data_IF_540969383268
#
_entry.id   IF_540969383268
#
_cell.length_a   1.000
_cell.length_b   1.000
_cell.length_c   1.000
_cell.angle_alpha   90.00
_cell.angle_beta   90.00
_cell.angle_gamma   90.00
#
_symmetry.space_group_name_H-M   'P 1'
#
loop_
_entity.id
_entity.type
_entity.pdbx_description
1 polymer ?
#
# COMPACT_ATOMS: atom_id res chain seq x y z
N UNK A 1 72.53 17.74 38.54
CA UNK A 1 72.43 16.77 39.35
C UNK A 1 70.73 16.73 38.76
N UNK A 2 71.18 14.76 37.88
CA UNK A 2 69.91 14.08 37.64
C UNK A 2 68.58 14.84 36.88
N UNK A 3 68.48 14.03 35.66
CA UNK A 3 67.99 13.18 35.37
C UNK A 3 66.72 12.16 35.91
N UNK A 4 65.47 12.81 34.91
CA UNK A 4 65.15 11.08 34.01
C UNK A 4 63.57 11.63 33.57
N UNK A 5 64.45 11.12 32.06
CA UNK A 5 62.88 11.05 30.67
C UNK A 5 62.01 10.32 31.64
N UNK A 6 60.86 10.58 30.72
CA UNK A 6 59.78 9.74 31.27
C UNK A 6 58.60 9.90 30.37
N UNK A 7 58.94 9.62 29.31
CA UNK A 7 57.42 8.74 27.88
C UNK A 7 56.19 8.64 28.98
N UNK A 8 55.34 9.24 28.83
CA UNK A 8 54.02 9.19 29.75
C UNK A 8 53.20 8.21 28.21
N UNK A 9 53.18 6.76 28.43
CA UNK A 9 52.33 6.04 27.88
C UNK A 9 51.10 6.05 27.73
N UNK A 10 50.45 6.22 27.00
CA UNK A 10 48.99 5.04 26.48
C UNK A 10 48.29 4.47 27.19
N UNK A 11 47.30 4.45 27.36
CA UNK A 11 46.24 3.50 27.69
C UNK A 11 45.08 3.75 27.53
N UNK A 12 44.65 4.36 26.33
CA UNK A 12 43.15 4.11 25.96
C UNK A 12 42.73 2.83 26.09
N UNK A 13 41.83 1.97 27.42
CA UNK A 13 40.95 1.35 27.59
C UNK A 13 39.98 1.63 26.19
N UNK A 14 39.97 0.73 24.95
CA UNK A 14 38.46 0.66 23.93
C UNK A 14 38.04 -0.25 24.80
N UNK A 15 37.05 -0.16 25.41
CA UNK A 15 35.92 -1.51 25.70
C UNK A 15 35.32 -1.58 24.61
N UNK A 16 36.04 -2.63 24.13
CA UNK A 16 35.24 -3.52 22.97
C UNK A 16 33.95 -3.59 23.02
N UNK A 17 32.60 -3.03 22.94
CA UNK A 17 31.38 -3.51 23.35
C UNK A 17 31.25 -4.37 22.18
N UNK A 18 31.20 -5.39 22.45
CA UNK A 18 31.06 -6.48 21.29
C UNK A 18 29.42 -7.05 22.51
N UNK A 19 28.54 -6.13 20.86
CA UNK A 19 27.57 -6.68 20.95
C UNK A 19 27.43 -8.03 20.22
N UNK A 20 27.24 -8.58 21.51
CA UNK A 20 26.67 -9.89 20.91
C UNK A 20 25.17 -10.16 21.06
N UNK A 21 25.52 -9.80 19.15
CA UNK A 21 24.16 -10.16 18.23
C UNK A 21 24.13 -11.41 18.80
N UNK A 22 23.04 -11.65 19.82
CA UNK A 22 22.33 -13.28 19.80
C UNK A 22 21.78 -13.24 19.07
N UNK A 23 22.22 -13.77 18.27
CA UNK A 23 21.95 -15.28 17.37
C UNK A 23 21.16 -16.51 17.78
N UNK A 24 19.76 -16.05 18.98
CA UNK A 24 19.93 -17.68 19.43
C UNK A 24 18.34 -17.99 18.86
N UNK A 25 17.19 -17.17 17.75
CA UNK A 25 16.15 -17.58 17.35
C UNK A 25 16.48 -18.25 15.90
N UNK A 26 17.04 -19.22 15.98
CA UNK A 26 17.18 -20.35 14.27
C UNK A 26 16.19 -21.26 14.22
N UNK A 27 15.59 -21.08 13.34
CA UNK A 27 15.08 -22.30 13.07
C UNK A 27 15.61 -24.18 12.63
N UNK A 28 16.59 -23.56 12.47
CA UNK A 28 17.54 -25.27 12.58
C UNK A 28 17.83 -25.32 13.77
N UNK A 29 18.11 -24.55 15.01
CA UNK A 29 18.23 -25.48 16.23
C UNK A 29 16.77 -26.00 17.01
N UNK A 30 15.87 -25.40 16.61
CA UNK A 30 14.77 -25.87 16.42
C UNK A 30 14.25 -27.27 15.97
N UNK A 31 14.64 -27.32 14.99
CA UNK A 31 14.85 -28.62 13.66
C UNK A 31 15.62 -29.93 14.54
N UNK A 32 16.90 -29.68 14.99
CA UNK A 32 18.22 -29.96 15.78
C UNK A 32 17.34 -30.42 16.66
N UNK A 33 16.72 -29.84 17.99
CA UNK A 33 16.06 -30.37 18.85
C UNK A 33 15.32 -31.17 18.87
N UNK A 34 14.45 -31.40 18.35
CA UNK A 34 13.31 -32.26 17.50
C UNK A 34 13.31 -32.85 17.02
N UNK A 35 14.38 -33.11 16.33
CA UNK A 35 14.84 -34.44 15.67
C UNK A 35 15.75 -35.51 16.69
N UNK A 36 16.70 -34.60 17.69
CA UNK A 36 17.22 -35.73 18.50
C UNK A 36 16.41 -35.45 19.97
N UNK A 37 15.06 -35.69 20.56
CA UNK A 37 14.05 -35.74 20.93
C UNK A 37 13.10 -36.36 20.60
N UNK A 38 12.65 -38.22 21.53
CA UNK A 38 11.46 -38.83 20.97
C UNK A 38 10.81 -38.61 21.58
N UNK A 39 10.20 -37.69 22.63
CA UNK A 39 8.73 -37.43 22.59
C UNK A 39 8.58 -36.37 23.38
N UNK A 40 9.63 -35.04 23.28
CA UNK A 40 8.42 -33.48 23.87
C UNK A 40 8.14 -32.76 22.97
N UNK A 41 6.94 -32.01 22.76
CA UNK A 41 6.69 -31.17 22.30
C UNK A 41 7.36 -29.60 21.89
N UNK A 42 8.32 -30.32 21.32
CA UNK A 42 9.21 -28.58 21.36
C UNK A 42 8.16 -27.88 19.50
N UNK A 43 8.47 -27.01 19.81
CA UNK A 43 7.36 -26.38 18.44
C UNK A 43 8.50 -25.80 17.82
N UNK A 44 8.21 -25.76 16.52
CA UNK A 44 8.91 -24.77 15.80
C UNK A 44 8.31 -23.27 15.66
N UNK A 45 8.63 -22.36 16.59
CA UNK A 45 8.55 -21.13 16.77
C UNK A 45 9.19 -20.04 15.95
N UNK A 46 10.48 -20.44 15.38
CA UNK A 46 11.20 -19.63 14.54
C UNK A 46 11.18 -20.13 13.31
N UNK A 47 10.32 -21.03 12.25
CA UNK A 47 10.59 -21.20 11.32
C UNK A 47 9.46 -20.76 10.71
N UNK A 48 9.47 -19.73 10.31
CA UNK A 48 8.63 -18.85 9.73
C UNK A 48 9.24 -17.78 8.10
N UNK A 49 8.45 -17.42 7.96
CA UNK A 49 8.59 -16.50 6.76
C UNK A 49 9.32 -15.19 6.88
N UNK A 50 8.74 -14.68 8.29
CA UNK A 50 9.23 -13.13 8.80
C UNK A 50 10.67 -13.04 8.78
N UNK A 51 11.03 -11.70 8.20
CA UNK A 51 12.37 -11.34 8.16
C UNK A 51 12.66 -9.82 8.29
N UNK A 52 13.17 -9.13 8.24
CA UNK A 52 13.18 -7.58 7.76
C UNK A 52 12.62 -6.97 8.99
N UNK A 53 11.72 -6.16 8.85
CA UNK A 53 10.89 -5.35 9.40
C UNK A 53 9.32 -5.26 9.26
N UNK A 54 9.04 -6.69 8.71
CA UNK A 54 7.23 -6.84 8.11
C UNK A 54 6.77 -6.81 9.49
N UNK A 55 7.34 -7.68 10.74
CA UNK A 55 6.10 -7.64 11.66
C UNK A 55 5.73 -5.97 12.59
N UNK A 56 6.72 -5.10 12.75
CA UNK A 56 6.20 -3.61 12.75
C UNK A 56 5.18 -3.06 12.10
N UNK A 57 5.33 -3.56 10.26
CA UNK A 57 4.05 -2.79 9.49
C UNK A 57 3.44 -3.75 8.86
N UNK A 58 2.81 -4.68 9.60
CA UNK A 58 2.15 -5.90 8.83
C UNK A 58 0.56 -5.06 9.13
N UNK A 59 0.16 -4.24 10.08
CA UNK A 59 -0.71 -3.43 10.77
C UNK A 59 -1.15 -2.10 9.51
N UNK A 60 -0.04 -1.64 8.98
CA UNK A 60 -0.16 -0.84 8.00
C UNK A 60 -0.33 -1.62 6.52
N UNK A 61 0.09 -2.67 6.36
CA UNK A 61 -0.15 -3.14 5.01
C UNK A 61 -1.86 -3.57 4.68
N UNK A 62 -2.44 -4.54 6.23
CA UNK A 62 -3.26 -4.85 6.69
C UNK A 62 -4.56 -3.96 6.21
N UNK A 63 -4.29 -2.57 6.62
CA UNK A 63 -5.02 -1.19 6.17
C UNK A 63 -4.73 -0.89 5.21
N UNK A 64 -3.72 -0.95 4.25
CA UNK A 64 -4.01 -0.78 3.09
C UNK A 64 -4.99 -1.78 2.02
N UNK A 65 -4.45 -2.88 2.49
CA UNK A 65 -5.35 -4.33 1.57
C UNK A 65 -6.80 -4.02 1.79
N UNK A 66 -6.68 -3.45 3.02
CA UNK A 66 -8.63 -2.99 3.48
C UNK A 66 -9.14 -1.76 2.67
N UNK A 67 -8.01 -0.73 2.66
CA UNK A 67 -8.49 0.17 1.52
C UNK A 67 -8.59 -0.03 -0.38
N UNK A 68 -7.66 -0.29 -0.42
CA UNK A 68 -7.88 -1.05 -1.91
C UNK A 68 -9.18 -2.29 -2.03
N UNK A 69 -9.62 -3.13 -1.52
CA UNK A 69 -10.54 -3.09 -0.94
C UNK A 69 -11.95 -2.60 -1.14
N UNK A 70 -12.21 -2.12 -0.38
CA UNK A 70 -13.43 -0.98 0.12
C UNK A 70 -13.50 0.05 -1.26
N UNK A 71 -12.26 0.67 -1.58
CA UNK A 71 -12.31 1.27 -2.92
C UNK A 71 -12.53 1.01 -4.35
N UNK A 72 -12.45 -0.47 -4.07
CA UNK A 72 -12.93 -1.33 -5.53
C UNK A 72 -14.46 -1.45 -5.42
N UNK A 73 -15.24 -1.85 -4.35
CA UNK A 73 -16.29 -1.54 -4.33
C UNK A 73 -16.64 -0.03 -4.11
N UNK A 74 -15.96 1.07 -3.97
CA UNK A 74 -16.78 2.26 -4.03
C UNK A 74 -16.64 2.62 -5.91
N UNK A 75 -15.56 2.12 -6.63
CA UNK A 75 -15.60 2.46 -8.04
C UNK A 75 -16.85 1.39 -9.10
N UNK A 76 -16.74 0.05 -7.83
CA UNK A 76 -17.74 -0.56 -8.65
C UNK A 76 -19.66 0.16 -8.66
N UNK A 77 -19.54 0.85 -7.74
CA UNK A 77 -20.51 1.49 -7.70
C UNK A 77 -20.70 2.56 -8.65
N UNK A 78 -19.85 3.44 -8.58
CA UNK A 78 -19.90 4.02 -10.04
C UNK A 78 -19.82 4.02 -10.75
N UNK A 79 -19.16 2.29 -11.39
CA UNK A 79 -19.56 2.04 -13.03
C UNK A 79 -21.09 2.04 -12.89
N UNK A 80 -22.01 0.86 -11.65
CA UNK A 80 -22.98 0.45 -11.84
C UNK A 80 -24.16 1.49 -11.90
N UNK A 81 -23.99 2.77 -11.48
CA UNK A 81 -24.14 4.04 -11.58
C UNK A 81 -24.35 4.35 -12.84
N UNK A 82 -23.13 4.95 -13.69
CA UNK A 82 -22.96 5.01 -14.90
C UNK A 82 -23.56 4.37 -16.19
N UNK A 83 -23.22 2.55 -15.47
CA UNK A 83 -23.84 1.92 -16.17
C UNK A 83 -25.62 1.66 -16.39
N UNK A 84 -26.47 2.36 -15.49
CA UNK A 84 -27.66 2.13 -15.64
C UNK A 84 -28.40 2.88 -16.89
N UNK A 85 -29.98 2.84 -17.08
CA UNK A 85 -30.49 3.53 -18.19
C UNK A 85 -30.57 5.09 -18.39
N UNK A 86 -30.86 5.45 -16.93
CA UNK A 86 -30.95 6.85 -16.78
C UNK A 86 -29.98 7.71 -17.13
N UNK A 87 -28.41 6.64 -16.84
CA UNK A 87 -27.34 7.57 -17.37
C UNK A 87 -26.56 7.79 -18.35
N UNK A 88 -26.89 6.30 -18.55
CA UNK A 88 -26.52 5.75 -20.12
C UNK A 88 -24.71 5.91 -20.63
N UNK A 89 -23.86 6.16 -19.88
CA UNK A 89 -22.70 6.52 -19.95
C UNK A 89 -21.67 5.44 -19.75
N UNK A 90 -21.56 4.23 -20.72
CA UNK A 90 -21.17 3.29 -21.10
C UNK A 90 -18.83 3.30 -21.11
N UNK A 91 -19.03 4.58 -21.66
CA UNK A 91 -17.29 4.93 -21.18
C UNK A 91 -16.78 4.91 -19.82
N UNK A 92 -18.03 6.08 -19.14
CA UNK A 92 -17.21 6.61 -17.50
C UNK A 92 -18.02 5.09 -16.96
N UNK A 93 -18.93 3.81 -16.85
CA UNK A 93 -18.95 2.41 -16.79
C UNK A 93 -17.46 1.51 -17.03
N UNK A 94 -17.42 1.60 -18.30
CA UNK A 94 -15.93 0.65 -18.19
C UNK A 94 -14.86 1.42 -17.48
N UNK A 95 -14.60 2.61 -17.81
CA UNK A 95 -13.57 3.82 -17.10
C UNK A 95 -13.39 3.11 -15.38
N UNK A 96 -14.81 3.37 -14.57
CA UNK A 96 -14.68 3.17 -13.70
C UNK A 96 -14.41 1.49 -13.12
N UNK A 97 -14.92 0.92 -13.54
CA UNK A 97 -14.93 -0.92 -14.17
C UNK A 97 -13.53 -1.10 -13.59
N UNK A 98 -12.93 -0.70 -14.84
CA UNK A 98 -11.31 -1.00 -14.60
C UNK A 98 -10.71 -0.56 -13.38
N UNK A 99 -11.01 0.76 -12.46
CA UNK A 99 -10.44 1.23 -11.60
C UNK A 99 -10.60 0.12 -10.12
N UNK A 100 -11.98 -0.20 -10.45
CA UNK A 100 -12.65 -1.48 -9.36
C UNK A 100 -11.95 -2.79 -9.53
N UNK A 101 -11.34 -3.18 -10.92
CA UNK A 101 -10.80 -4.38 -10.97
C UNK A 101 -9.51 -4.32 -10.68
N UNK A 102 -8.92 -3.01 -11.42
CA UNK A 102 -7.39 -2.86 -10.71
C UNK A 102 -7.03 -2.63 -8.99
N UNK A 103 -7.81 -2.06 -8.01
CA UNK A 103 -7.96 -1.72 -6.87
C UNK A 103 -8.10 -3.55 -6.55
N UNK A 104 -9.35 -4.58 -6.81
CA UNK A 104 -9.73 -5.53 -6.23
C UNK A 104 -7.83 -6.40 -6.53
N UNK A 105 -7.63 -6.26 -7.43
CA UNK A 105 -6.64 -7.11 -7.74
C UNK A 105 -5.36 -6.62 -6.73
N UNK A 106 -5.24 -4.88 -6.52
CA UNK A 106 -4.11 -4.72 -6.05
C UNK A 106 -4.05 -5.00 -4.20
N UNK A 107 -5.41 -5.01 -3.89
CA UNK A 107 -5.72 -5.98 -2.55
C UNK A 107 -5.47 -7.17 -2.38
N UNK A 108 -5.74 -8.12 -3.52
CA UNK A 108 -5.55 -9.52 -3.33
C UNK A 108 -3.99 -9.22 -3.53
N UNK A 109 -3.03 -8.89 -4.55
CA UNK A 109 -1.66 -8.42 -4.44
C UNK A 109 -0.94 -8.66 -2.95
N UNK A 110 -1.45 -7.88 -2.29
CA UNK A 110 -1.24 -6.90 -0.37
C UNK A 110 -1.50 -8.01 0.03
N UNK A 111 -2.71 -8.69 0.33
CA UNK A 111 -3.27 -9.87 1.09
C UNK A 111 -1.75 -11.19 0.68
N UNK A 112 -1.54 -11.26 -0.61
CA UNK A 112 -0.50 -12.62 -0.78
C UNK A 112 0.73 -12.16 -0.34
N UNK A 113 1.30 -10.88 -0.14
CA UNK A 113 2.61 -10.04 -0.26
C UNK A 113 2.91 -10.32 1.46
N UNK A 114 1.26 -9.84 2.20
CA UNK A 114 1.51 -10.19 3.98
C UNK A 114 2.05 -11.60 4.21
N UNK A 115 1.14 -12.30 3.71
CA UNK A 115 1.46 -13.54 3.66
C UNK A 115 2.80 -14.32 3.37
N UNK A 116 3.37 -14.23 1.92
CA UNK A 116 4.46 -14.49 1.61
C UNK A 116 5.61 -14.04 2.40
N UNK A 117 5.44 -12.76 3.35
CA UNK A 117 6.51 -12.35 4.31
C UNK A 117 5.70 -13.04 6.03
N UNK A 118 5.39 -13.63 5.75
CA UNK A 118 4.80 -14.56 7.43
C UNK A 118 4.01 -14.18 8.12
N UNK A 119 3.15 -13.03 7.53
CA UNK A 119 2.38 -12.10 8.37
C UNK A 119 0.73 -12.81 8.03
N UNK A 120 -0.34 -12.28 8.71
CA UNK A 120 -1.47 -12.61 8.60
C UNK A 120 -2.49 -11.54 8.20
N UNK A 121 -3.58 -11.92 7.07
CA UNK A 121 -4.58 -10.81 7.04
C UNK A 121 -5.61 -10.85 7.92
N UNK A 122 -5.54 -9.03 8.57
CA UNK A 122 -6.55 -8.74 9.45
C UNK A 122 -7.82 -8.27 8.77
N UNK A 123 -9.01 -8.93 8.44
CA UNK A 123 -10.00 -7.87 7.61
C UNK A 123 -10.84 -6.75 8.25
N UNK A 124 -10.32 -7.37 9.70
CA UNK A 124 -11.19 -6.10 10.53
C UNK A 124 -10.33 -4.79 10.67
N UNK A 125 -8.94 -4.57 10.76
CA UNK A 125 -8.13 -3.92 10.55
C UNK A 125 -9.01 -2.25 9.65
N UNK A 126 -10.25 -1.79 9.68
CA UNK A 126 -10.30 -0.87 8.63
C UNK A 126 -10.17 0.25 9.06
N UNK A 127 -9.38 1.11 8.34
CA UNK A 127 -8.94 2.59 8.28
C UNK A 127 -10.24 3.17 8.72
N UNK A 128 -10.02 4.37 9.32
CA UNK A 128 -10.74 5.75 10.14
C UNK A 128 -11.39 5.96 9.19
N UNK A 129 -10.77 6.27 7.91
CA UNK A 129 -10.97 7.29 6.88
C UNK A 129 -11.56 6.43 6.43
N UNK A 130 -12.06 5.62 6.25
CA UNK A 130 -12.67 4.38 5.04
C UNK A 130 -14.69 4.52 5.79
N UNK A 131 -14.26 4.68 6.97
CA UNK A 131 -15.88 4.81 7.83
C UNK A 131 -16.41 6.21 7.52
N UNK A 132 -15.43 7.00 7.33
CA UNK A 132 -16.21 8.07 6.84
C UNK A 132 -16.70 8.89 5.74
N UNK A 133 -18.10 9.03 5.22
CA UNK A 133 -18.64 9.72 4.11
C UNK A 133 -19.44 8.49 2.75
N UNK A 134 -20.29 8.05 3.12
CA UNK A 134 -21.41 7.78 2.38
C UNK A 134 -22.28 8.71 2.28
N UNK A 135 -22.11 9.41 1.18
CA UNK A 135 -23.04 10.46 1.03
C UNK A 135 -23.75 10.11 0.05
N UNK A 136 -25.11 9.41 0.53
CA UNK A 136 -25.71 9.36 -0.78
C UNK A 136 -26.77 10.02 -2.39
N UNK A 137 -25.62 11.21 -2.24
CA UNK A 137 -25.99 12.16 -3.88
C UNK A 137 -25.41 11.26 -4.31
N UNK A 138 -25.81 10.52 -5.61
CA UNK A 138 -24.90 10.64 -6.81
C UNK A 138 -24.42 11.16 -7.56
N UNK A 139 -23.21 11.12 -7.61
CA UNK A 139 -22.40 12.46 -8.25
C UNK A 139 -22.46 12.45 -9.81
N UNK A 140 -22.41 13.59 -10.47
CA UNK A 140 -22.15 13.95 -11.36
C UNK A 140 -21.16 13.32 -12.32
N UNK A 141 -20.85 13.55 -13.73
CA UNK A 141 -19.55 12.38 -14.11
C UNK A 141 -18.39 13.55 -13.53
N UNK A 142 -18.18 15.27 -13.63
CA UNK A 142 -17.39 15.79 -13.21
C UNK A 142 -17.07 15.71 -11.82
N UNK A 143 -17.91 15.32 -10.93
CA UNK A 143 -17.81 15.27 -9.96
C UNK A 143 -17.10 13.90 -9.22
N UNK A 144 -17.92 12.54 -9.73
CA UNK A 144 -16.95 11.09 -9.45
C UNK A 144 -15.83 11.38 -10.52
N UNK A 145 -15.44 11.95 -11.49
CA UNK A 145 -13.57 12.35 -12.21
C UNK A 145 -13.12 12.97 -10.58
N UNK A 146 -13.69 13.98 -9.94
CA UNK A 146 -12.71 14.06 -9.21
C UNK A 146 -13.00 13.81 -7.66
N UNK A 147 -13.97 13.26 -7.31
CA UNK A 147 -13.97 11.92 -5.97
C UNK A 147 -12.78 11.38 -6.60
N UNK A 148 -12.75 10.63 -7.66
CA UNK A 148 -11.55 9.46 -8.09
C UNK A 148 -10.43 9.94 -8.10
N UNK A 149 -10.05 11.34 -8.38
CA UNK A 149 -8.91 11.87 -8.38
C UNK A 149 -8.58 12.13 -6.78
N UNK A 150 -9.12 12.70 -5.79
CA UNK A 150 -8.54 12.97 -4.46
C UNK A 150 -8.67 11.29 -4.03
N UNK A 151 -9.56 10.60 -4.24
CA UNK A 151 -9.27 8.65 -3.60
C UNK A 151 -8.22 8.43 -4.02
N UNK A 152 -7.40 8.37 -5.18
CA UNK A 152 -6.30 8.04 -5.90
C UNK A 152 -5.19 8.87 -5.16
N UNK A 153 -5.10 9.84 -4.57
CA UNK A 153 -4.27 10.83 -3.93
C UNK A 153 -3.87 10.68 -2.83
N UNK A 154 -5.12 9.86 -1.91
CA UNK A 154 -5.31 9.70 -0.60
C UNK A 154 -4.68 7.87 -0.48
N UNK A 155 -5.09 7.13 -1.32
CA UNK A 155 -4.42 6.17 -1.52
C UNK A 155 -2.94 6.10 -1.95
N UNK A 156 -2.09 7.02 -2.52
CA UNK A 156 -0.60 7.38 -3.05
C UNK A 156 0.27 7.63 -1.72
N UNK A 157 -0.78 8.58 -0.55
CA UNK A 157 -0.48 8.57 0.38
C UNK A 157 -0.05 7.80 1.57
N UNK A 158 -1.05 6.70 1.24
CA UNK A 158 -1.07 5.84 2.45
C UNK A 158 -0.07 4.74 1.58
N UNK A 159 0.54 4.72 0.93
CA UNK A 159 1.67 4.02 -0.17
C UNK A 159 2.92 4.84 0.27
N UNK A 160 3.03 6.13 0.53
CA UNK A 160 4.21 6.66 0.78
C UNK A 160 4.33 6.94 2.50
N UNK A 161 3.25 6.98 3.25
CA UNK A 161 3.75 6.75 4.80
C UNK A 161 3.89 5.38 5.11
N UNK A 162 3.66 4.31 4.48
CA UNK A 162 4.19 2.64 4.47
C UNK A 162 5.67 2.66 4.22
N UNK A 163 5.70 3.04 2.82
CA UNK A 163 7.18 3.45 2.26
C UNK A 163 8.27 4.29 3.11
N UNK A 164 7.56 5.19 3.50
CA UNK A 164 8.54 6.18 4.74
C UNK A 164 9.12 5.21 5.76
N UNK A 165 8.29 4.30 6.63
CA UNK A 165 8.48 3.54 7.60
C UNK A 165 9.63 2.49 7.59
N UNK A 166 9.09 2.23 5.90
CA UNK A 166 9.78 0.53 5.58
C UNK A 166 11.37 1.48 5.40
N UNK A 167 11.30 2.52 4.91
CA UNK A 167 12.66 2.81 4.57
C UNK A 167 13.33 3.72 5.74
N UNK A 168 12.70 4.02 6.89
CA UNK A 168 13.11 4.50 7.84
C UNK A 168 13.43 3.79 9.31
N UNK A 169 12.09 4.05 9.81
CA UNK A 169 11.72 3.65 11.47
C UNK A 169 12.09 2.06 11.65
N UNK A 170 11.73 1.34 10.27
CA UNK A 170 11.91 -0.46 10.52
C UNK A 170 12.55 -0.65 9.70
N UNK A 171 12.86 -0.21 9.11
CA UNK A 171 14.09 -0.53 7.91
C UNK A 171 14.23 -1.95 6.97
N UNK A 172 13.10 -1.97 5.81
CA UNK A 172 12.80 -2.95 5.20
C UNK A 172 13.14 -2.49 3.78
N UNK A 173 14.05 -2.64 2.98
CA UNK A 173 14.34 -2.53 1.28
C UNK A 173 13.81 -3.14 0.29
N UNK A 174 13.41 -4.63 1.36
CA UNK A 174 12.49 -5.37 0.03
C UNK A 174 11.26 -4.93 0.13
N UNK A 175 10.00 -4.27 1.56
CA UNK A 175 9.03 -4.18 1.58
C UNK A 175 9.19 -2.59 0.46
N UNK A 176 10.09 -1.50 0.97
CA UNK A 176 10.42 0.02 -0.15
C UNK A 176 10.16 -0.38 -1.78
N UNK A 177 11.12 -1.30 -1.90
CA UNK A 177 10.99 -1.57 -3.03
C UNK A 177 9.60 -2.59 -4.00
N UNK A 178 9.27 -2.94 -3.38
CA UNK A 178 7.77 -3.55 -3.37
C UNK A 178 7.33 -2.41 -3.41
N UNK A 179 6.62 -1.49 -2.74
CA UNK A 179 5.93 -0.50 -2.96
C UNK A 179 6.19 0.46 -4.20
N UNK A 180 7.36 0.40 -4.44
CA UNK A 180 7.77 1.83 -5.49
C UNK A 180 7.45 0.73 -6.92
N UNK A 181 7.78 -0.84 -6.92
CA UNK A 181 7.45 -1.20 -8.29
C UNK A 181 5.99 -1.87 -8.32
N UNK A 182 4.96 -2.10 -7.63
CA UNK A 182 3.46 -2.71 -7.42
C UNK A 182 2.91 -1.15 -7.56
N UNK A 183 2.92 -0.63 -7.07
CA UNK A 183 2.01 0.48 -6.64
C UNK A 183 2.34 2.36 -6.74
N UNK A 184 3.10 3.03 -6.84
CA UNK A 184 3.63 3.72 -6.65
C UNK A 184 3.44 4.39 -8.22
N UNK A 185 3.96 3.81 -9.24
CA UNK A 185 3.99 4.00 -10.66
C UNK A 185 2.69 3.81 -11.07
N UNK A 186 2.20 3.13 -10.94
CA UNK A 186 0.22 2.79 -11.30
C UNK A 186 -0.02 4.08 -10.78
N UNK A 187 0.13 4.36 -9.26
CA UNK A 187 -0.77 5.33 -8.60
C UNK A 187 -0.47 6.65 -9.70
N UNK A 188 0.69 7.26 -10.06
CA UNK A 188 1.22 8.18 -10.29
C UNK A 188 0.21 8.06 -11.86
N UNK A 189 0.59 7.03 -12.94
CA UNK A 189 -0.15 7.53 -14.11
C UNK A 189 -1.89 7.38 -13.77
N UNK A 190 -2.32 6.64 -13.09
CA UNK A 190 -3.70 7.23 -12.48
C UNK A 190 -4.21 8.76 -12.42
N UNK A 191 -2.97 8.69 -11.76
CA UNK A 191 -3.35 10.67 -11.40
C UNK A 191 -3.15 11.44 -11.71
N UNK A 192 -2.45 11.35 -12.88
CA UNK A 192 -2.00 12.24 -14.26
C UNK A 192 -3.02 11.90 -15.10
N UNK A 193 -3.65 10.99 -15.35
CA UNK A 193 -5.09 10.40 -16.20
C UNK A 193 -6.68 11.22 -15.87
N UNK A 194 -6.68 10.75 -14.69
CA UNK A 194 -8.03 11.13 -14.10
C UNK A 194 -7.48 13.00 -13.62
N UNK A 195 -6.70 13.64 -13.74
CA UNK A 195 -6.47 15.12 -13.65
C UNK A 195 -6.87 15.91 -15.32
N UNK A 196 -6.00 15.11 -16.09
CA UNK A 196 -6.45 15.65 -17.51
C UNK A 196 -7.62 15.74 -17.36
N UNK A 197 -8.23 14.71 -17.88
CA UNK A 197 -9.86 14.04 -17.48
C UNK A 197 -11.13 14.94 -16.70
N UNK A 198 -10.43 15.67 -15.45
CA UNK A 198 -11.37 16.76 -14.60
C UNK A 198 -10.75 17.83 -15.86
N UNK A 199 -10.03 18.06 -16.50
CA UNK A 199 -9.40 19.32 -17.26
C UNK A 199 -10.40 19.22 -18.56
N UNK A 200 -10.45 18.02 -19.15
CA UNK A 200 -10.96 18.14 -20.09
C UNK A 200 -12.43 18.64 -20.00
N UNK A 201 -13.02 17.44 -19.53
CA UNK A 201 -14.61 17.60 -18.78
C UNK A 201 -14.87 18.87 -18.34
N UNK A 202 -14.20 19.87 -17.47
CA UNK A 202 -14.56 21.12 -17.04
C UNK A 202 -14.55 21.97 -17.89
N UNK A 203 -13.65 22.00 -19.03
CA UNK A 203 -13.79 22.73 -20.30
C UNK A 203 -14.99 22.21 -21.30
N UNK A 204 -15.22 20.85 -21.32
CA UNK A 204 -16.14 20.79 -22.79
C UNK A 204 -17.87 20.76 -21.72
N UNK A 205 -17.72 20.96 -20.62
CA UNK A 205 -19.29 21.62 -19.77
C UNK A 205 -19.18 23.16 -19.75
N UNK A 206 -18.48 23.78 -19.97
CA UNK A 206 -18.61 25.07 -20.16
C UNK A 206 -18.78 25.57 -21.42
N UNK A 207 -20.38 25.73 -21.10
CA UNK A 207 -21.24 26.38 -22.44
C UNK A 207 -22.22 25.40 -23.09
N UNK A 208 -22.89 26.49 -24.13
CA UNK A 208 -24.37 25.53 -24.82
C UNK A 208 -24.19 24.00 -24.98
N UNK A 209 -22.82 23.61 -25.28
CA UNK A 209 -22.79 22.01 -25.90
C UNK A 209 -22.21 21.04 -24.79
N UNK A 210 -22.58 21.46 -23.78
CA UNK A 210 -22.29 20.49 -22.30
C UNK A 210 -22.68 19.16 -22.96
N UNK A 211 -24.02 18.79 -23.03
CA UNK A 211 -24.32 17.91 -23.47
C UNK A 211 -23.95 17.07 -24.61
N UNK A 212 -23.17 17.48 -25.72
CA UNK A 212 -22.26 17.41 -27.04
C UNK A 212 -21.33 16.46 -26.25
N UNK A 213 -20.71 17.48 -26.19
CA UNK A 213 -19.33 17.71 -25.41
C UNK A 213 -19.19 16.46 -24.20
N UNK A 214 -20.42 16.37 -23.40
CA UNK A 214 -20.10 15.25 -22.02
C UNK A 214 -20.62 13.77 -23.05
N UNK A 215 -21.05 13.92 -24.30
CA UNK A 215 -21.31 12.51 -25.03
C UNK A 215 -19.75 12.23 -25.61
N UNK A 216 -19.19 12.92 -26.51
CA UNK A 216 -18.21 12.90 -27.19
C UNK A 216 -16.86 12.44 -25.85
N UNK A 217 -16.67 13.15 -25.00
CA UNK A 217 -16.01 12.75 -23.98
C UNK A 217 -16.58 10.47 -23.63
N UNK A 218 -17.59 10.81 -23.23
CA UNK A 218 -18.19 9.79 -22.51
C UNK A 218 -17.35 8.22 -24.05
N UNK A 219 -17.79 8.84 -25.09
CA UNK A 219 -17.23 7.86 -26.59
C UNK A 219 -15.83 7.65 -26.25
N UNK A 220 -14.84 8.46 -25.80
CA UNK A 220 -13.66 8.84 -25.98
C UNK A 220 -13.43 7.72 -24.76
N UNK A 221 -13.55 7.49 -23.83
CA UNK A 221 -13.66 6.78 -22.51
C UNK A 221 -13.85 5.03 -22.59
N UNK A 222 -14.93 4.77 -24.04
CA UNK A 222 -15.32 3.55 -24.47
C UNK A 222 -13.86 3.39 -25.18
N UNK A 223 -13.07 3.84 -26.07
CA UNK A 223 -11.90 3.41 -26.78
C UNK A 223 -11.05 2.46 -25.95
#
# INVERSE_FOLDING_TARGET
MFFFLGIMKTFIIFVALVAAVSCSDECYRDVVAICDLSSEEVALTECDAKYGGIDNIESSFQGMANTFLYKSLDFLLMATLYGNYERGRPGFQKFFQSLSDQLWDDGINTIKYITDRGGEMNFNNIPIYLQEDRTCSEPSELEAIGKALDSTKKMARVVFELHKEASGQYYDPEIARYLEDEYMAKQKDIIRTLAGHAKDLSSLLDGPDAPLGLYWFDKHLQE
#
